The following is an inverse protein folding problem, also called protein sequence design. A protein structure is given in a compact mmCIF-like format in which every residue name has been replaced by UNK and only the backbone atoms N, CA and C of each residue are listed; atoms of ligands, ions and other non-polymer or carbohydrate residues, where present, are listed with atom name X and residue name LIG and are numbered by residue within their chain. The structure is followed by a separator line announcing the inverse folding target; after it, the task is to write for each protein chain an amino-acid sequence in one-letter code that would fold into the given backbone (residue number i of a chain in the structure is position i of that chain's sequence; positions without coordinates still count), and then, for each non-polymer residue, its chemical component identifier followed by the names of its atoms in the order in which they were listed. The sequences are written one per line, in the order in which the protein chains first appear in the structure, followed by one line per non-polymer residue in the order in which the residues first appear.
data_IF_436338766948
#
_entry.id   IF_436338766948
#
_cell.length_a   1.000
_cell.length_b   1.000
_cell.length_c   1.000
_cell.angle_alpha   90.00
_cell.angle_beta   90.00
_cell.angle_gamma   90.00
#
_symmetry.space_group_name_H-M   'P 1'
#
loop_
_entity.id
_entity.type
_entity.pdbx_description
1 polymer ?
#
# COMPACT_ATOMS: atom_id res chain seq x y z
N UNK A 1 32.55 3.06 2.64
CA UNK A 1 31.83 3.74 1.80
C UNK A 1 32.29 5.16 1.38
N UNK A 2 32.58 6.22 2.57
CA UNK A 2 32.91 7.56 2.61
C UNK A 2 34.05 7.47 1.57
N UNK A 3 34.68 6.96 2.23
CA UNK A 3 36.54 7.11 1.47
C UNK A 3 36.62 6.72 -0.44
N UNK A 4 35.65 5.77 -0.55
CA UNK A 4 34.97 5.84 -2.36
C UNK A 4 33.97 6.51 -2.94
N UNK A 5 33.15 6.95 -2.19
CA UNK A 5 32.08 7.95 -2.47
C UNK A 5 32.35 9.41 -2.80
N UNK A 6 32.80 9.99 -1.83
CA UNK A 6 33.01 11.22 -1.86
C UNK A 6 34.03 12.22 -1.59
N UNK A 7 35.15 11.25 -0.99
CA UNK A 7 36.64 11.83 -0.86
C UNK A 7 36.75 12.88 0.78
N UNK A 8 37.54 13.98 0.52
CA UNK A 8 37.94 14.77 1.78
C UNK A 8 36.49 15.51 2.43
N UNK A 9 35.14 15.35 1.35
CA UNK A 9 33.86 16.44 1.41
C UNK A 9 33.25 16.05 2.53
N UNK A 10 33.29 14.35 2.26
CA UNK A 10 32.40 13.40 3.29
C UNK A 10 33.05 13.32 4.44
N UNK A 11 34.37 12.84 4.28
CA UNK A 11 35.21 13.12 6.01
C UNK A 11 34.89 14.47 7.10
N UNK A 12 35.06 15.05 6.14
CA UNK A 12 35.32 16.57 6.92
C UNK A 12 33.59 16.68 7.29
N UNK A 13 32.57 16.09 6.44
CA UNK A 13 31.05 16.70 7.20
C UNK A 13 30.95 15.59 8.72
N UNK A 14 31.42 14.35 7.85
CA UNK A 14 31.36 13.08 9.51
C UNK A 14 31.52 13.08 10.66
N UNK A 15 32.62 14.11 10.63
CA UNK A 15 33.86 14.58 11.44
C UNK A 15 33.32 15.57 11.73
N UNK A 16 32.38 16.64 11.37
CA UNK A 16 32.00 18.06 11.93
C UNK A 16 30.16 17.45 12.40
N UNK A 17 29.75 16.55 11.91
CA UNK A 17 28.26 15.96 12.39
C UNK A 17 28.48 15.34 13.77
N UNK A 18 29.55 14.73 13.93
CA UNK A 18 29.59 13.87 15.21
C UNK A 18 29.35 12.19 15.20
N UNK A 19 29.40 11.50 16.22
CA UNK A 19 29.27 9.98 16.37
C UNK A 19 27.56 9.75 16.50
N UNK A 20 27.09 10.93 16.98
CA UNK A 20 25.67 10.72 16.86
C UNK A 20 24.91 11.00 15.71
N UNK A 21 25.14 11.40 14.82
CA UNK A 21 24.77 11.50 13.41
C UNK A 21 25.21 11.26 12.39
N UNK A 22 24.15 10.37 11.49
CA UNK A 22 24.71 9.66 10.07
C UNK A 22 24.33 10.82 9.28
N UNK A 23 25.50 10.73 8.14
CA UNK A 23 25.06 10.93 6.40
C UNK A 23 23.61 10.34 5.95
N UNK A 24 23.28 9.05 6.31
CA UNK A 24 22.24 8.55 6.12
C UNK A 24 21.92 7.24 6.85
N UNK A 25 20.30 8.27 7.41
CA UNK A 25 19.81 7.36 8.70
C UNK A 25 20.12 6.06 8.52
N UNK A 26 19.89 4.91 9.80
CA UNK A 26 19.44 4.18 9.77
C UNK A 26 17.79 3.70 9.62
N UNK A 27 17.55 2.47 8.40
CA UNK A 27 16.66 2.70 8.13
C UNK A 27 15.64 1.12 8.58
N UNK A 28 15.50 1.09 9.89
CA UNK A 28 14.83 0.46 10.60
C UNK A 28 13.79 -0.53 10.46
N UNK A 29 13.31 -0.58 8.91
CA UNK A 29 11.94 -0.97 8.42
C UNK A 29 12.17 -1.30 7.45
N UNK A 30 13.05 -1.57 7.02
CA UNK A 30 13.60 -2.20 5.45
C UNK A 30 13.33 -3.55 5.22
N UNK A 31 13.09 -4.79 6.33
CA UNK A 31 12.46 -5.56 6.07
C UNK A 31 10.69 -5.78 5.68
N UNK A 32 10.26 -5.19 6.16
CA UNK A 32 8.64 -4.64 5.30
C UNK A 32 8.62 -4.23 3.86
N UNK A 33 9.59 -4.77 2.83
CA UNK A 33 9.08 -4.19 1.74
C UNK A 33 8.07 -4.11 0.57
N UNK A 34 6.85 -4.26 1.45
CA UNK A 34 5.53 -4.24 0.86
C UNK A 34 5.27 -2.82 0.74
N UNK A 35 5.96 -2.02 1.60
CA UNK A 35 5.51 -0.27 2.01
C UNK A 35 5.98 0.02 0.97
N UNK A 36 7.16 0.11 0.54
CA UNK A 36 7.49 0.38 -0.50
C UNK A 36 7.09 1.23 -1.87
N UNK A 37 6.60 -0.14 -2.31
CA UNK A 37 6.36 -0.37 -3.71
C UNK A 37 5.42 -1.24 -3.56
N UNK A 38 3.98 -1.22 -4.67
CA UNK A 38 2.87 -2.01 -4.93
C UNK A 38 3.28 -2.44 -6.64
N UNK A 39 2.82 -3.29 -6.68
CA UNK A 39 2.40 -3.93 -8.28
C UNK A 39 1.38 -3.64 -8.74
N UNK A 40 0.90 -3.13 -9.27
CA UNK A 40 -0.70 -2.50 -10.03
C UNK A 40 -0.81 -3.04 -11.65
N UNK A 41 -0.95 -3.99 -12.08
CA UNK A 41 -1.21 -4.29 -13.45
C UNK A 41 -0.20 -4.41 -14.47
N UNK A 42 1.45 -4.84 -14.33
CA UNK A 42 2.75 -4.56 -14.79
C UNK A 42 3.06 -3.23 -15.00
N UNK A 43 2.89 -2.57 -13.55
CA UNK A 43 4.04 -1.35 -13.22
C UNK A 43 3.45 -1.65 -11.90
N UNK A 44 4.59 -0.27 -11.58
CA UNK A 44 4.71 -0.22 -9.68
C UNK A 44 4.45 0.87 -9.56
N UNK A 45 4.55 1.21 -8.42
CA UNK A 45 4.35 2.94 -7.31
C UNK A 45 5.65 2.97 -6.72
N UNK A 46 6.26 4.19 -6.14
CA UNK A 46 7.60 4.39 -5.72
C UNK A 46 6.84 5.22 -4.39
N UNK A 47 6.79 4.66 -3.42
CA UNK A 47 5.58 5.41 -2.21
C UNK A 47 6.47 6.17 -1.27
N UNK A 48 6.14 7.59 -1.54
CA UNK A 48 5.97 8.47 -0.27
C UNK A 48 5.77 7.86 1.02
N UNK A 49 6.62 6.91 1.68
CA UNK A 49 5.88 6.72 3.42
C UNK A 49 5.47 7.37 4.23
N UNK A 50 4.77 7.33 4.92
CA UNK A 50 3.56 8.29 6.17
C UNK A 50 4.95 8.64 7.52
N UNK A 51 5.92 7.38 7.94
CA UNK A 51 6.69 8.02 8.78
C UNK A 51 8.05 8.49 8.25
N UNK A 52 8.39 9.76 8.76
CA UNK A 52 9.49 10.24 8.36
C UNK A 52 10.66 9.64 8.36
N UNK A 53 10.86 8.66 9.73
CA UNK A 53 11.87 7.62 9.61
C UNK A 53 11.54 6.30 8.44
N UNK A 54 11.09 6.01 7.77
CA UNK A 54 10.92 5.71 6.20
C UNK A 54 10.92 6.10 5.08
N UNK A 55 10.96 7.34 5.10
CA UNK A 55 10.95 8.23 3.92
C UNK A 55 12.12 7.80 2.78
N UNK A 56 13.24 7.30 3.24
CA UNK A 56 14.43 6.52 2.51
C UNK A 56 14.23 5.59 1.86
N UNK A 57 13.61 4.69 2.91
CA UNK A 57 13.08 3.20 2.55
C UNK A 57 13.15 3.33 0.80
N UNK A 58 12.03 4.08 0.43
CA UNK A 58 12.04 3.88 -1.33
C UNK A 58 12.91 4.23 -2.18
N UNK A 59 13.93 4.63 -1.83
CA UNK A 59 15.29 5.04 -2.37
C UNK A 59 16.33 4.37 -2.78
N UNK A 60 16.25 2.64 -1.74
CA UNK A 60 16.60 1.18 -2.01
C UNK A 60 16.06 0.61 -2.92
N UNK A 61 14.12 0.38 -2.78
CA UNK A 61 13.57 0.14 -4.13
C UNK A 61 13.53 0.52 -5.31
N UNK A 62 13.34 1.93 -5.37
CA UNK A 62 13.81 2.47 -6.53
C UNK A 62 15.32 2.30 -7.33
N UNK A 63 15.98 2.54 -6.57
CA UNK A 63 17.72 1.98 -7.17
C UNK A 63 17.51 0.09 -7.63
N UNK A 64 16.65 -0.49 -6.82
CA UNK A 64 16.57 -2.29 -7.54
C UNK A 64 15.97 -1.62 -9.07
N UNK A 65 14.36 -1.25 -9.29
CA UNK A 65 13.84 -1.05 -10.63
C UNK A 65 14.60 -0.57 -11.76
N UNK A 66 15.40 0.05 -11.15
CA UNK A 66 16.28 1.49 -12.32
C UNK A 66 17.62 0.67 -12.52
N UNK A 67 18.45 -0.20 -11.55
CA UNK A 67 19.61 -1.09 -11.73
C UNK A 67 19.51 -1.93 -11.91
N UNK A 68 18.58 -2.86 -11.77
CA UNK A 68 18.88 -4.40 -11.26
C UNK A 68 18.65 -5.32 -12.79
N UNK A 69 19.38 -5.91 -13.50
CA UNK A 69 19.11 -6.81 -14.94
C UNK A 69 17.44 -7.02 -15.62
N UNK A 70 16.78 -7.51 -14.05
CA UNK A 70 15.44 -8.06 -14.47
C UNK A 70 14.10 -7.05 -14.62
N UNK A 71 14.70 -6.02 -14.19
CA UNK A 71 13.24 -4.76 -13.87
C UNK A 71 14.03 -3.35 -14.97
N UNK A 72 15.11 -3.41 -14.97
CA UNK A 72 15.62 -2.14 -15.39
C UNK A 72 15.33 -1.78 -17.09
N UNK A 73 14.69 -0.51 -17.26
CA UNK A 73 13.77 -0.50 -18.28
C UNK A 73 11.94 -1.23 -19.00
N UNK A 74 12.27 -2.18 -18.17
CA UNK A 74 10.75 -3.23 -18.31
C UNK A 74 9.86 -3.00 -17.16
N UNK A 75 9.96 -2.21 -16.28
CA UNK A 75 9.05 -1.64 -15.37
C UNK A 75 7.89 -0.05 -15.57
N UNK A 76 7.19 0.02 -16.03
CA UNK A 76 6.38 0.85 -15.52
C UNK A 76 6.10 1.71 -14.41
N UNK A 77 6.53 2.63 -13.84
CA UNK A 77 6.33 3.54 -12.54
C UNK A 77 4.91 4.49 -12.77
N UNK A 78 3.93 4.15 -12.16
CA UNK A 78 2.67 4.63 -11.71
C UNK A 78 2.65 5.66 -11.52
N UNK A 79 3.24 5.93 -9.94
CA UNK A 79 3.30 7.13 -9.00
C UNK A 79 3.95 6.88 -8.49
N UNK A 80 4.93 8.15 -7.90
CA UNK A 80 5.21 8.08 -6.64
C UNK A 80 6.93 8.82 -7.13
N UNK A 81 7.90 8.99 -6.75
CA UNK A 81 9.48 9.33 -6.85
C UNK A 81 9.96 9.80 -5.52
N UNK A 82 11.01 9.06 -4.94
CA UNK A 82 11.34 9.15 -3.66
C UNK A 82 12.60 10.34 -4.15
N UNK A 83 12.84 11.38 -5.08
CA UNK A 83 13.42 12.28 -5.03
C UNK A 83 12.63 13.01 -5.13
N UNK A 84 11.55 13.60 -5.06
CA UNK A 84 10.56 14.42 -5.41
C UNK A 84 9.37 14.85 -3.81
N UNK A 85 9.14 16.03 -4.06
CA UNK A 85 8.55 15.98 -2.20
C UNK A 85 6.73 16.25 -3.30
N UNK A 86 6.27 15.08 -2.74
CA UNK A 86 5.03 14.81 -2.64
C UNK A 86 3.93 15.16 -1.99
N UNK A 87 4.62 16.11 -0.85
CA UNK A 87 3.69 16.72 0.63
C UNK A 87 3.28 16.03 1.18
N UNK A 88 1.50 16.13 1.18
CA UNK A 88 0.98 15.26 2.43
C UNK A 88 -0.07 13.98 1.47
N UNK A 89 0.65 14.02 0.08
CA UNK A 89 0.17 12.54 -0.23
C UNK A 89 1.46 11.46 0.14
N UNK A 90 0.79 10.31 0.82
CA UNK A 90 1.48 9.27 1.66
C UNK A 90 0.85 8.33 0.68
N UNK A 91 1.38 6.95 0.96
CA UNK A 91 1.17 5.80 0.45
C UNK A 91 1.97 4.48 0.62
N UNK A 92 1.09 3.69 1.22
CA UNK A 92 2.00 2.38 1.84
C UNK A 92 1.41 1.16 1.00
N UNK A 93 2.27 0.39 0.61
CA UNK A 93 1.82 -1.11 -0.28
C UNK A 93 0.63 -2.10 0.77
N UNK A 94 1.02 -1.92 2.11
CA UNK A 94 -0.59 -2.33 2.48
C UNK A 94 -1.63 -2.20 2.13
N UNK A 95 -1.68 -1.05 1.40
CA UNK A 95 -3.23 -0.56 1.59
C UNK A 95 -3.56 -0.92 0.02
N UNK A 96 -2.75 -1.38 -0.88
CA UNK A 96 -3.29 -1.54 -2.35
C UNK A 96 -3.09 -2.94 -2.57
N UNK A 97 -4.64 -3.27 -2.95
CA UNK A 97 -4.70 -5.00 -3.91
C UNK A 97 -5.33 -4.58 -5.02
N UNK A 98 -4.67 -5.18 -6.10
CA UNK A 98 -5.26 -5.33 -7.32
C UNK A 98 -5.74 -6.59 -7.26
N UNK A 99 -7.36 -6.66 -7.72
CA UNK A 99 -8.08 -7.75 -7.45
C UNK A 99 -8.51 -8.07 -8.83
N UNK A 100 -8.12 -7.78 -9.97
CA UNK A 100 -8.72 -8.28 -11.07
C UNK A 100 -9.86 -6.97 -11.48
N UNK A 101 -9.66 -7.99 -13.09
CA UNK A 101 -11.12 -6.75 -13.78
C UNK A 101 -10.70 -5.22 -13.91
N UNK A 102 -9.67 -5.06 -14.23
CA UNK A 102 -9.22 -3.35 -13.78
C UNK A 102 -9.69 -2.29 -12.67
N UNK A 103 -9.70 -3.43 -11.60
CA UNK A 103 -10.21 -2.77 -10.22
C UNK A 103 -9.42 -3.11 -9.35
N UNK A 104 -8.94 -1.88 -8.48
CA UNK A 104 -7.95 -1.83 -7.49
C UNK A 104 -8.63 -1.48 -6.24
N UNK A 105 -8.09 -2.40 -5.10
CA UNK A 105 -8.65 -1.41 -3.57
C UNK A 105 -7.90 -0.80 -2.97
N UNK A 106 -8.17 -0.08 -2.31
CA UNK A 106 -7.57 0.85 -1.64
C UNK A 106 -7.73 1.18 -0.18
N UNK A 107 -7.11 1.02 0.81
CA UNK A 107 -7.43 1.45 1.95
C UNK A 107 -6.85 2.98 2.19
N UNK A 108 -7.65 3.72 2.78
CA UNK A 108 -7.46 5.09 3.35
C UNK A 108 -7.81 5.10 4.68
N UNK A 109 -5.93 4.86 5.18
CA UNK A 109 -5.72 4.47 6.59
C UNK A 109 -4.72 5.42 7.15
N UNK A 110 -4.22 5.55 8.08
CA UNK A 110 -3.50 6.02 9.19
C UNK A 110 -2.41 6.95 8.21
N UNK A 111 -1.80 5.88 7.36
CA UNK A 111 -0.64 5.78 6.70
C UNK A 111 -0.61 6.47 5.18
N UNK A 112 -1.84 6.08 4.58
CA UNK A 112 -2.31 6.38 2.81
C UNK A 112 -3.41 7.40 2.83
N UNK A 113 -2.45 8.43 2.29
CA UNK A 113 -3.61 9.54 2.14
C UNK A 113 -4.57 9.51 1.05
N UNK A 114 -5.67 10.85 1.50
CA UNK A 114 -6.46 10.52 0.23
C UNK A 114 -6.09 11.47 -1.20
N UNK A 115 -4.88 12.20 -1.03
CA UNK A 115 -4.15 12.94 -1.70
C UNK A 115 -3.81 12.19 -3.05
N UNK A 116 -3.00 10.90 -1.90
CA UNK A 116 -2.19 10.26 -3.09
C UNK A 116 -3.01 8.88 -3.58
N UNK A 117 -4.43 8.85 -3.08
CA UNK A 117 -5.23 7.94 -3.56
C UNK A 117 -5.84 8.65 -4.79
N UNK A 118 -5.90 9.84 -4.66
CA UNK A 118 -6.56 10.30 -6.12
C UNK A 118 -5.72 10.96 -7.23
N UNK A 119 -4.33 10.94 -6.64
CA UNK A 119 -3.60 11.36 -8.01
C UNK A 119 -2.89 9.95 -8.74
N UNK A 120 -2.75 8.86 -7.95
CA UNK A 120 -2.88 7.70 -8.25
C UNK A 120 -4.12 6.96 -9.71
N UNK A 121 -4.60 7.12 -8.71
CA UNK A 121 -6.06 6.72 -9.75
C UNK A 121 -6.01 7.74 -10.88
N UNK A 122 -5.77 8.50 -10.84
CA UNK A 122 -5.77 9.74 -11.97
C UNK A 122 -4.73 9.45 -12.93
N UNK A 123 -3.40 8.83 -12.41
CA UNK A 123 -2.32 8.39 -13.53
C UNK A 123 -3.19 6.89 -13.92
N UNK A 124 -3.38 5.95 -13.04
CA UNK A 124 -3.70 4.74 -13.61
C UNK A 124 -4.60 4.67 -14.75
N UNK A 125 -5.94 5.27 -14.28
CA UNK A 125 -6.79 5.53 -15.77
C UNK A 125 -6.62 6.30 -17.00
N UNK A 126 -5.62 7.35 -16.86
CA UNK A 126 -4.71 7.88 -17.86
C UNK A 126 -4.30 6.78 -18.72
N UNK A 127 -3.27 5.99 -18.36
CA UNK A 127 -2.31 5.15 -18.51
C UNK A 127 -3.34 3.94 -19.36
N UNK A 128 -4.45 3.76 -18.77
CA UNK A 128 -5.41 2.65 -18.97
C UNK A 128 -4.92 1.51 -18.84
N UNK A 129 -4.40 1.40 -17.47
CA UNK A 129 -3.80 0.31 -16.14
C UNK A 129 -4.99 0.29 -14.98
N UNK A 130 -6.17 0.71 -14.97
CA UNK A 130 -7.12 0.46 -14.47
C UNK A 130 -8.23 0.74 -14.96
N UNK A 131 -9.47 0.44 -14.57
CA UNK A 131 -11.22 1.16 -14.88
C UNK A 131 -11.83 1.76 -13.49
N UNK A 132 -11.51 1.31 -12.21
CA UNK A 132 -12.08 1.33 -11.12
C UNK A 132 -11.17 1.46 -10.02
N UNK A 133 -10.75 2.68 -9.01
CA UNK A 133 -10.23 2.34 -7.68
C UNK A 133 -11.34 2.15 -6.45
N UNK A 134 -11.45 1.60 -5.88
CA UNK A 134 -12.13 1.17 -4.67
C UNK A 134 -11.95 1.50 -3.35
N UNK A 135 -11.95 2.25 -2.81
CA UNK A 135 -11.52 2.96 -1.18
C UNK A 135 -12.21 2.39 -0.04
N UNK A 136 -11.35 1.81 0.69
CA UNK A 136 -12.01 1.53 1.91
C UNK A 136 -11.13 2.91 2.65
N UNK A 137 -12.11 3.96 3.52
CA UNK A 137 -11.92 4.79 4.43
C UNK A 137 -12.11 4.31 5.86
N UNK A 138 -10.88 3.71 6.27
CA UNK A 138 -10.78 2.96 7.85
C UNK A 138 -10.50 4.57 8.81
N UNK A 139 -10.38 3.77 9.87
CA UNK A 139 -10.31 4.53 11.30
C UNK A 139 -8.88 4.55 11.38
N UNK A 140 -8.29 5.73 11.55
CA UNK A 140 -6.97 6.07 11.73
C UNK A 140 -6.51 5.72 12.75
N UNK A 141 -6.21 4.83 13.08
CA UNK A 141 -5.77 4.02 13.99
C UNK A 141 -4.20 2.95 13.93
N UNK A 142 -3.54 2.61 14.93
CA UNK A 142 -2.71 1.91 14.56
C UNK A 142 -3.15 0.43 14.27
N UNK A 143 -3.75 -0.06 14.69
CA UNK A 143 -4.36 -1.10 14.55
C UNK A 143 -5.40 -2.17 13.52
N UNK A 144 -5.66 -0.75 12.01
CA UNK A 144 -6.34 -0.68 11.13
C UNK A 144 -4.63 0.24 10.61
N UNK A 145 -3.52 -0.16 10.15
CA UNK A 145 -2.55 0.74 10.08
C UNK A 145 -2.65 0.53 8.64
N UNK A 146 -3.30 -0.74 7.90
CA UNK A 146 -3.06 -1.04 6.55
C UNK A 146 -4.47 -1.52 6.06
N UNK A 147 -4.96 -1.62 4.74
CA UNK A 147 -5.97 -2.40 4.68
C UNK A 147 -5.99 -3.89 4.79
N UNK A 148 -4.58 -4.53 4.56
CA UNK A 148 -3.92 -5.84 4.54
C UNK A 148 -4.05 -6.21 6.24
N UNK A 149 -4.13 -5.34 6.96
CA UNK A 149 -3.68 -5.73 8.39
C UNK A 149 -5.32 -6.41 8.85
N UNK A 150 -6.22 -5.79 7.90
CA UNK A 150 -8.30 -6.04 8.38
C UNK A 150 -8.64 -6.78 7.65
N UNK A 151 -8.32 -6.87 5.93
CA UNK A 151 -8.98 -7.70 5.07
C UNK A 151 -7.78 -8.26 4.31
N UNK A 152 -8.00 -8.75 3.91
CA UNK A 152 -6.75 -9.93 3.03
C UNK A 152 -7.27 -11.14 1.71
N UNK A 153 -7.28 -11.02 1.01
CA UNK A 153 -7.75 -12.51 -0.18
C UNK A 153 -6.78 -13.78 0.23
N UNK A 154 -7.49 -14.39 0.65
CA UNK A 154 -6.92 -16.08 0.74
C UNK A 154 -7.44 -16.93 -0.41
N UNK A 155 -8.04 -16.67 -1.08
CA UNK A 155 -8.44 -16.97 -1.90
C UNK A 155 -9.43 -16.25 -3.47
N UNK A 156 -9.71 -16.85 -4.46
CA UNK A 156 -10.60 -15.59 -5.93
C UNK A 156 -11.62 -15.14 -5.34
N UNK A 157 -12.38 -15.78 -4.66
CA UNK A 157 -13.46 -15.45 -3.98
C UNK A 157 -13.60 -15.35 -2.25
N UNK A 158 -12.37 -16.01 -1.76
CA UNK A 158 -12.23 -15.90 0.04
C UNK A 158 -11.30 -14.77 0.48
N UNK A 159 -12.00 -14.17 1.65
CA UNK A 159 -11.67 -13.31 2.16
C UNK A 159 -11.02 -13.58 3.57
N UNK A 160 -9.95 -13.29 4.47
CA UNK A 160 -10.01 -13.25 5.59
C UNK A 160 -10.19 -11.96 6.11
N UNK A 161 -11.18 -11.51 7.20
CA UNK A 161 -11.16 -10.16 7.58
C UNK A 161 -11.64 -9.71 9.19
N UNK A 162 -11.42 -8.55 9.61
CA UNK A 162 -11.11 -8.58 11.04
C UNK A 162 -12.50 -7.58 11.13
N UNK A 163 -13.70 -8.07 11.85
CA UNK A 163 -15.19 -7.78 11.23
C UNK A 163 -15.49 -6.78 11.93
N UNK A 164 -15.01 -5.67 12.92
CA UNK A 164 -15.28 -5.07 13.72
C UNK A 164 -14.23 -3.48 13.28
N UNK A 165 -13.33 -3.72 12.08
CA UNK A 165 -12.65 -2.87 11.95
C UNK A 165 -13.25 -1.76 10.13
N UNK A 166 -13.75 -3.48 9.70
CA UNK A 166 -15.12 -2.80 7.95
C UNK A 166 -15.88 -2.51 8.41
N UNK A 167 -16.72 -2.93 9.78
CA UNK A 167 -18.06 -1.96 10.10
C UNK A 167 -17.97 -0.68 10.20
N UNK A 168 -16.76 -0.54 10.50
CA UNK A 168 -16.54 1.13 10.59
C UNK A 168 -16.43 2.01 9.14
N UNK A 169 -15.98 1.63 8.48
CA UNK A 169 -15.47 1.32 7.04
C UNK A 169 -16.51 2.41 6.08
N UNK A 170 -16.18 3.30 5.48
CA UNK A 170 -17.33 4.14 4.26
C UNK A 170 -16.08 3.67 3.19
N UNK A 171 -17.10 3.34 2.29
CA UNK A 171 -16.62 2.87 0.81
C UNK A 171 -17.39 3.55 0.08
N UNK A 172 -16.49 4.10 -0.87
CA UNK A 172 -16.41 4.93 -1.94
C UNK A 172 -15.33 4.40 -3.13
N UNK A 173 -15.82 4.79 -4.79
CA UNK A 173 -14.87 4.71 -6.12
C UNK A 173 -14.51 6.05 -6.33
N UNK A 174 -13.59 5.89 -7.40
CA UNK A 174 -12.97 6.99 -8.21
C UNK A 174 -13.19 6.02 -9.69
N UNK A 175 -13.33 6.81 -10.89
CA UNK A 175 -13.26 5.97 -12.30
C UNK A 175 -13.04 7.13 -13.05
N UNK A 176 -13.22 6.73 -14.41
CA UNK A 176 -12.32 7.45 -15.15
C UNK A 176 -13.38 8.77 -15.43
N UNK A 177 -12.63 9.93 -15.57
CA UNK A 177 -13.75 10.85 -16.07
C UNK A 177 -12.99 11.89 -16.62
N UNK A 178 -13.77 12.91 -18.01
CA UNK A 178 -13.04 13.32 -18.16
C UNK A 178 -13.16 14.91 -17.89
N UNK A 179 -13.33 15.34 -16.43
CA UNK A 179 -12.92 16.38 -15.61
C UNK A 179 -11.32 16.39 -16.03
N UNK A 180 -11.43 17.55 -15.35
CA UNK A 180 -9.74 18.29 -15.42
C UNK A 180 -8.33 17.21 -14.53
N UNK A 181 -9.37 16.28 -13.43
CA UNK A 181 -8.81 15.97 -12.41
C UNK A 181 -8.84 14.45 -12.82
N UNK A 182 -9.55 14.27 -14.26
CA UNK A 182 -9.27 12.74 -14.68
C UNK A 182 -10.02 11.41 -13.36
N UNK A 183 -10.65 12.24 -12.70
CA UNK A 183 -11.23 11.16 -11.73
C UNK A 183 -12.67 11.88 -11.69
N UNK A 184 -13.70 10.85 -11.37
CA UNK A 184 -15.04 11.02 -10.67
C UNK A 184 -15.12 10.14 -9.36
N UNK A 185 -15.69 10.94 -8.78
CA UNK A 185 -16.13 10.26 -7.28
C UNK A 185 -18.09 9.85 -7.24
N UNK A 186 -17.51 8.62 -6.67
CA UNK A 186 -18.68 7.45 -6.64
C UNK A 186 -18.74 7.46 -4.90
N UNK A 187 -19.95 7.48 -4.31
CA UNK A 187 -20.19 6.99 -3.11
C UNK A 187 -21.12 5.53 -3.34
N UNK A 188 -20.04 4.55 -2.76
CA UNK A 188 -20.80 3.18 -2.60
C UNK A 188 -22.11 3.19 -1.48
N UNK A 189 -23.07 2.70 -1.84
CA UNK A 189 -24.47 2.49 -0.92
C UNK A 189 -24.10 1.04 0.06
N UNK A 190 -23.78 0.31 -0.61
CA UNK A 190 -23.48 -0.95 0.00
C UNK A 190 -21.46 -0.82 0.93
N UNK A 191 -22.37 -2.61 1.82
CA UNK A 191 -21.05 -2.59 2.49
C UNK A 191 -20.03 -2.50 1.68
N UNK A 192 -18.42 -2.88 2.41
CA UNK A 192 -17.48 -2.66 1.82
C UNK A 192 -16.77 -4.15 1.00
N UNK A 193 -17.36 -5.72 1.50
CA UNK A 193 -17.63 -6.45 1.28
C UNK A 193 -18.40 -6.86 0.10
N UNK A 194 -19.31 -6.18 0.18
CA UNK A 194 -20.47 -6.48 -1.16
C UNK A 194 -20.14 -5.65 -2.63
N UNK A 195 -19.44 -4.62 -2.06
CA UNK A 195 -18.71 -4.06 -3.44
C UNK A 195 -17.73 -4.36 -4.15
N UNK A 196 -16.92 -5.37 -2.92
CA UNK A 196 -16.15 -5.93 -3.84
C UNK A 196 -16.21 -7.33 -4.52
N UNK A 197 -17.14 -7.64 -3.81
CA UNK A 197 -18.02 -9.15 -4.47
C UNK A 197 -18.53 -8.72 -5.94
N UNK A 198 -19.45 -7.81 -5.91
CA UNK A 198 -19.87 -6.80 -7.13
C UNK A 198 -18.82 -6.46 -8.05
N UNK A 199 -17.48 -5.85 -7.94
CA UNK A 199 -16.41 -5.86 -8.58
C UNK A 199 -15.58 -7.02 -9.05
N UNK A 200 -15.93 -8.06 -8.11
CA UNK A 200 -15.15 -8.93 -9.17
C UNK A 200 -16.36 -9.62 -9.97
N UNK A 201 -17.45 -10.04 -10.16
CA UNK A 201 -18.49 -10.12 -10.35
C UNK A 201 -18.99 -11.60 -9.84
N UNK A 202 -18.91 -11.37 -8.35
CA UNK A 202 -19.57 -12.49 -7.47
C UNK A 202 -20.89 -12.41 -6.83
N UNK A 203 -21.56 -13.12 -6.81
CA UNK A 203 -22.62 -12.75 -5.68
C UNK A 203 -22.43 -12.51 -4.44
N UNK A 204 -21.58 -13.46 -3.73
CA UNK A 204 -21.06 -12.83 -2.65
C UNK A 204 -19.80 -13.62 -2.55
N UNK A 205 -18.47 -12.96 -1.64
CA UNK A 205 -17.71 -13.52 -0.85
C UNK A 205 -17.28 -14.28 0.03
N UNK A 206 -17.00 -15.38 0.23
CA UNK A 206 -16.45 -16.44 1.23
C UNK A 206 -15.75 -15.53 2.09
N UNK A 207 -16.59 -15.72 3.25
CA UNK A 207 -15.34 -14.79 4.26
C UNK A 207 -15.33 -15.59 5.78
N UNK A 208 -13.97 -15.20 5.81
CA UNK A 208 -13.50 -15.78 7.14
C UNK A 208 -12.92 -14.93 8.17
N UNK A 209 -13.88 -15.24 9.71
CA UNK A 209 -13.17 -13.46 10.21
C UNK A 209 -11.97 -14.07 10.87
N UNK A 210 -11.54 -12.86 11.17
CA UNK A 210 -10.26 -13.44 12.04
C UNK A 210 -10.74 -13.41 13.90
N UNK A 211 -10.22 -14.18 14.86
CA UNK A 211 -10.44 -14.33 15.95
C UNK A 211 -11.67 -15.32 16.22
N UNK A 212 -12.50 -15.22 17.62
CA UNK A 212 -13.37 -15.66 18.05
C UNK A 212 -13.98 -14.89 18.98
N UNK A 213 -13.80 -15.35 20.54
CA UNK A 213 -14.64 -13.73 21.28
C UNK A 213 -13.66 -12.74 21.12
N UNK A 214 -14.29 -11.84 21.86
CA UNK A 214 -13.34 -10.29 21.65
C UNK A 214 -12.57 -10.37 22.27
N UNK A 215 -11.75 -11.42 23.14
CA UNK A 215 -10.42 -11.01 23.83
C UNK A 215 -9.58 -12.27 22.73
N UNK A 216 -10.01 -12.95 22.27
CA UNK A 216 -9.54 -13.61 21.20
C UNK A 216 -9.28 -12.58 19.55
N UNK A 217 -10.14 -11.74 19.48
CA UNK A 217 -10.13 -10.71 18.20
C UNK A 217 -9.27 -9.93 18.68
N UNK A 218 -9.10 -9.66 19.60
CA UNK A 218 -8.01 -8.41 20.16
C UNK A 218 -6.79 -8.46 19.79
N UNK A 219 -6.09 -10.51 20.92
CA UNK A 219 -5.11 -10.74 20.65
C UNK A 219 -4.92 -11.30 19.21
N UNK A 220 -5.91 -11.61 18.30
CA UNK A 220 -5.47 -12.02 17.03
C UNK A 220 -5.14 -10.41 15.77
N UNK A 221 -5.56 -9.73 16.38
CA UNK A 221 -5.15 -7.91 15.50
C UNK A 221 -3.86 -7.74 15.95
N UNK A 222 -3.59 -8.01 17.41
CA UNK A 222 -1.95 -7.69 18.17
C UNK A 222 -1.11 -8.55 17.27
N UNK A 223 -1.28 -10.07 17.21
CA UNK A 223 -0.20 -11.06 16.17
C UNK A 223 -0.51 -10.99 14.89
N UNK A 224 -1.28 -9.67 14.30
CA UNK A 224 -1.51 -9.71 12.49
C UNK A 224 -2.38 -10.99 12.58
N UNK A 225 -2.78 -11.46 12.83
CA UNK A 225 -3.42 -12.77 12.02
C UNK A 225 -4.47 -12.66 10.96
N UNK A 226 -4.89 -11.40 10.80
CA UNK A 226 -5.84 -10.97 9.67
C UNK A 226 -4.78 -10.87 8.13
N UNK A 227 -3.59 -10.66 8.95
CA UNK A 227 -2.84 -10.11 8.29
C UNK A 227 -1.82 -11.54 7.13
N UNK A 228 -2.19 -11.84 5.72
CA UNK A 228 -1.35 -13.15 5.23
C UNK A 228 -1.30 -13.03 3.91
N UNK A 229 -0.33 -13.91 3.10
CA UNK A 229 0.69 -13.69 1.87
C UNK A 229 0.06 -14.74 1.13
N UNK A 230 -1.11 -14.43 0.23
CA UNK A 230 -1.77 -15.41 -0.40
C UNK A 230 -0.58 -16.27 -1.43
N UNK A 231 0.02 -16.94 -1.59
CA UNK A 231 0.91 -17.69 -2.35
C UNK A 231 0.64 -18.11 -3.78
N UNK A 232 -1.14 -18.60 -3.81
CA UNK A 232 -1.47 -19.11 -4.57
C UNK A 232 -3.09 -19.29 -4.35
N UNK A 233 -4.14 -19.17 -5.13
CA UNK A 233 -5.57 -19.19 -4.95
C UNK A 233 -5.99 -20.07 -4.05
N UNK A 234 -6.37 -20.07 -2.62
CA UNK A 234 -6.31 -21.35 -1.42
C UNK A 234 -5.08 -21.56 -0.61
N UNK A 235 -3.71 -21.15 -0.69
CA UNK A 235 -3.09 -21.41 -0.21
C UNK A 235 -2.15 -19.98 0.53
N UNK A 236 -2.10 -20.21 1.45
CA UNK A 236 -1.86 -19.11 1.98
C UNK A 236 -0.16 -19.21 3.15
N UNK A 237 0.21 -18.38 3.64
CA UNK A 237 1.33 -18.04 4.40
C UNK A 237 0.64 -17.32 5.55
N UNK A 238 0.47 -17.18 6.60
CA UNK A 238 0.19 -16.54 8.27
C UNK A 238 1.04 -17.03 9.21
N UNK A 239 0.97 -15.91 10.40
CA UNK A 239 1.19 -16.02 11.31
C UNK A 239 0.26 -17.37 12.08
N UNK A 240 0.98 -18.05 12.92
CA UNK A 240 0.18 -19.34 13.39
C UNK A 240 -0.23 -18.93 15.22
#
# INVERSE_FOLDING_TARGET
FPEKAGGKALKIVKEAAGVTEYLLPPLPNTLYTRDTTCWIYGGVTLNPLYWPARHEETILTTAIYKFHPDFAGKVNVWWGDPLQDHGMATLEGGDVMPIGKGNVLIGMSERTSRQAISQLAATLFKKGAAERVIVAAMPKIRAAMHLDTVFTFADRDCVLLAPDFLAQTTTFSYRPSDHPSGVEFHAEKKPFVDVVAQALGLKKLRVVEAGGTDYQRERTQWDSGANLVCASPGVVYAYD
#
